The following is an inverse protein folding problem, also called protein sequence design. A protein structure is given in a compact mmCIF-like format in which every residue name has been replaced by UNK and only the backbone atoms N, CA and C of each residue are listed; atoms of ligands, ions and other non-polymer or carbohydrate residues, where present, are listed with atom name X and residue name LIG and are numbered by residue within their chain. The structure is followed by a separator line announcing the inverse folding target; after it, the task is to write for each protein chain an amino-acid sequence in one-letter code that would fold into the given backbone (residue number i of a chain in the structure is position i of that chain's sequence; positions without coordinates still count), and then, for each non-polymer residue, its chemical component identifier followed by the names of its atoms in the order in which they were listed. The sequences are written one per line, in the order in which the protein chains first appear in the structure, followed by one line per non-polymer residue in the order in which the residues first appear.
data_IF_480175635666
#
_entry.id   IF_480175635666
#
_cell.length_a   1.000
_cell.length_b   1.000
_cell.length_c   1.000
_cell.angle_alpha   90.00
_cell.angle_beta   90.00
_cell.angle_gamma   90.00
#
_symmetry.space_group_name_H-M   'P 1'
#
loop_
_entity.id
_entity.type
_entity.pdbx_description
1 polymer ?
#
# COMPACT_ATOMS: atom_id res chain seq x y z
N UNK A 1 2.77 8.22 7.12
CA UNK A 1 3.68 8.36 7.13
C UNK A 1 4.29 6.92 6.73
N UNK A 2 3.56 5.99 6.97
CA UNK A 2 3.70 4.25 6.35
C UNK A 2 3.58 4.42 4.83
N UNK A 3 2.29 4.53 4.12
CA UNK A 3 2.37 4.90 3.40
C UNK A 3 3.75 5.29 2.30
N UNK A 4 4.39 6.35 2.89
CA UNK A 4 5.46 7.05 1.93
C UNK A 4 6.97 5.53 2.02
N UNK A 5 6.88 5.35 3.03
CA UNK A 5 7.95 3.92 3.10
C UNK A 5 7.54 2.98 2.71
N UNK A 6 6.34 2.14 2.36
CA UNK A 6 5.89 1.15 1.90
C UNK A 6 5.68 1.61 0.08
N UNK A 7 5.85 2.72 -0.46
CA UNK A 7 5.88 3.04 -1.65
C UNK A 7 7.60 2.97 -2.16
N UNK A 8 8.24 3.53 -1.61
CA UNK A 8 9.88 3.74 -1.04
C UNK A 8 9.93 1.86 -1.31
N UNK A 9 9.99 1.12 -0.48
CA UNK A 9 10.21 -0.10 -0.69
C UNK A 9 9.97 -0.68 -2.04
N UNK A 10 8.43 -0.91 -2.00
CA UNK A 10 7.71 -1.03 -3.37
C UNK A 10 8.36 -0.78 -4.58
N UNK A 11 9.02 0.70 -4.80
CA UNK A 11 10.03 0.88 -5.93
C UNK A 11 11.04 0.59 -5.73
N UNK A 12 11.94 0.36 -4.83
CA UNK A 12 13.34 -0.44 -4.57
C UNK A 12 13.04 -1.87 -4.94
N UNK A 13 12.23 -2.68 -4.57
CA UNK A 13 11.96 -3.95 -5.18
C UNK A 13 11.71 -4.36 -6.21
N UNK A 14 10.34 -3.24 -7.15
CA UNK A 14 10.30 -3.01 -8.34
C UNK A 14 11.76 -2.56 -9.28
N UNK A 15 12.77 -1.74 -8.93
CA UNK A 15 13.77 -1.74 -9.10
C UNK A 15 15.00 -2.82 -9.50
N UNK A 16 14.87 -3.82 -8.57
CA UNK A 16 15.87 -5.24 -8.44
C UNK A 16 15.45 -5.96 -8.97
N UNK A 17 13.78 -5.88 -8.85
CA UNK A 17 12.91 -7.22 -9.97
C UNK A 17 13.19 -6.77 -11.44
N UNK A 18 13.53 -5.65 -11.78
CA UNK A 18 13.76 -5.09 -13.36
C UNK A 18 15.31 -5.43 -13.82
N UNK A 19 16.17 -5.45 -12.88
CA UNK A 19 17.69 -5.50 -12.81
C UNK A 19 17.99 -6.70 -12.51
N UNK A 20 17.11 -7.44 -11.67
CA UNK A 20 17.58 -9.03 -12.09
C UNK A 20 16.09 -9.95 -12.83
N UNK A 21 15.72 -9.21 -13.55
CA UNK A 21 14.71 -10.29 -14.88
C UNK A 21 15.56 -10.79 -15.70
N UNK A 22 16.56 -10.88 -16.02
CA UNK A 22 17.25 -11.98 -16.62
C UNK A 22 18.17 -13.19 -16.09
N UNK A 23 17.92 -13.24 -14.83
CA UNK A 23 18.45 -13.92 -13.73
C UNK A 23 17.72 -14.97 -13.11
N UNK A 24 18.58 -16.55 -12.73
CA UNK A 24 17.16 -16.93 -11.95
C UNK A 24 16.65 -16.54 -10.48
N UNK A 25 16.62 -14.80 -10.26
CA UNK A 25 16.52 -14.69 -8.97
C UNK A 25 14.79 -13.99 -9.67
N UNK A 26 14.71 -13.95 -10.65
CA UNK A 26 13.59 -13.23 -11.26
C UNK A 26 11.90 -13.57 -10.62
N UNK A 27 12.15 -15.19 -10.21
CA UNK A 27 10.88 -15.00 -9.48
C UNK A 27 10.58 -14.36 -8.46
N UNK A 28 11.81 -14.57 -7.44
CA UNK A 28 11.98 -14.69 -5.82
C UNK A 28 11.94 -12.86 -5.96
N UNK A 29 12.60 -11.71 -6.52
CA UNK A 29 11.94 -10.58 -6.97
C UNK A 29 10.81 -10.03 -7.40
N UNK A 30 10.04 -10.83 -8.26
CA UNK A 30 9.23 -10.48 -8.42
C UNK A 30 7.63 -11.00 -7.34
N UNK A 31 7.94 -12.12 -6.41
CA UNK A 31 7.09 -12.28 -5.55
C UNK A 31 7.39 -11.23 -4.63
N UNK A 32 8.54 -11.01 -3.92
CA UNK A 32 8.44 -9.80 -3.24
C UNK A 32 8.09 -8.58 -3.54
N UNK A 33 8.21 -8.24 -4.51
CA UNK A 33 7.78 -7.04 -5.04
C UNK A 33 5.82 -7.34 -5.20
N UNK A 34 5.28 -8.06 -5.79
CA UNK A 34 4.19 -8.22 -5.56
C UNK A 34 3.42 -8.27 -3.84
N UNK A 35 3.96 -9.00 -3.12
CA UNK A 35 3.70 -8.62 -1.72
C UNK A 35 3.62 -7.30 -1.34
N UNK A 36 4.61 -6.77 -1.47
CA UNK A 36 4.70 -5.46 -0.95
C UNK A 36 3.84 -4.37 -1.79
N UNK A 37 3.49 -4.68 -2.86
CA UNK A 37 2.45 -3.99 -3.69
C UNK A 37 0.77 -4.02 -3.24
N UNK A 38 0.69 -5.41 -2.83
CA UNK A 38 -0.43 -6.02 -2.05
C UNK A 38 -0.87 -5.45 -0.55
N UNK A 39 0.51 -5.28 -0.12
CA UNK A 39 0.35 -4.40 1.70
C UNK A 39 -0.17 -2.92 1.31
N UNK A 40 0.61 -2.91 0.64
CA UNK A 40 0.27 -1.18 -0.35
C UNK A 40 -1.28 -1.04 -0.27
N UNK A 41 -1.51 -1.85 -1.00
CA UNK A 41 -3.10 -1.41 -1.80
C UNK A 41 -3.66 -1.71 -0.45
N UNK A 42 -3.57 -2.83 0.64
CA UNK A 42 -4.22 -3.39 2.09
C UNK A 42 -4.25 -1.74 2.65
N UNK A 43 -3.22 -1.13 3.04
CA UNK A 43 -2.78 -0.02 3.82
C UNK A 43 -3.82 1.19 3.18
N UNK A 44 -3.43 1.45 1.84
CA UNK A 44 -4.19 2.21 1.24
C UNK A 44 -5.90 2.62 0.90
N UNK A 45 -6.18 1.21 1.00
CA UNK A 45 -7.65 0.38 1.57
C UNK A 45 -7.99 0.80 3.30
N UNK A 46 -7.89 0.49 3.76
CA UNK A 46 -7.37 0.81 5.61
C UNK A 46 -7.90 2.31 5.37
N UNK A 47 -7.20 2.83 5.19
CA UNK A 47 -7.08 4.56 5.08
C UNK A 47 -7.99 5.20 4.42
N UNK A 48 -8.57 4.63 3.62
CA UNK A 48 -10.08 4.89 3.01
C UNK A 48 -11.00 5.13 3.96
N UNK A 49 -10.94 3.60 4.08
CA UNK A 49 -12.09 2.81 5.18
C UNK A 49 -12.38 4.00 6.37
N UNK A 50 -10.93 3.64 7.16
CA UNK A 50 -10.77 5.13 7.84
C UNK A 50 -11.52 6.58 7.75
N UNK A 51 -10.75 6.91 6.99
CA UNK A 51 -11.42 8.26 6.19
C UNK A 51 -13.10 8.14 6.59
N UNK A 52 -13.27 7.33 5.95
CA UNK A 52 -14.79 7.36 5.55
C UNK A 52 -15.60 7.18 6.61
N UNK A 53 -15.06 6.11 7.87
CA UNK A 53 -15.77 5.98 8.64
C UNK A 53 -15.42 7.74 9.97
N UNK A 54 -14.54 8.32 9.77
CA UNK A 54 -14.37 9.06 10.40
C UNK A 54 -15.52 10.47 9.96
N UNK A 55 -15.50 10.34 8.49
CA UNK A 55 -16.47 11.52 7.81
C UNK A 55 -17.92 11.24 8.24
N UNK A 56 -18.35 9.73 8.57
CA UNK A 56 -19.70 9.01 8.74
C UNK A 56 -20.01 9.79 9.99
N UNK A 57 -18.77 9.43 11.28
CA UNK A 57 -19.14 9.80 12.57
C UNK A 57 -19.82 11.10 12.19
N UNK A 58 -18.72 12.17 11.55
CA UNK A 58 -19.20 13.49 11.75
C UNK A 58 -20.64 13.99 11.10
N UNK A 59 -20.73 13.15 10.04
CA UNK A 59 -22.11 13.41 9.66
C UNK A 59 -23.26 13.38 11.19
N UNK A 60 -23.11 12.06 11.39
CA UNK A 60 -23.80 11.55 12.92
C UNK A 60 -23.69 12.38 13.93
N UNK A 61 -22.60 13.25 14.18
CA UNK A 61 -22.63 13.81 15.07
C UNK A 61 -23.07 15.68 14.84
N UNK A 62 -23.39 15.85 13.71
CA UNK A 62 -23.72 17.20 13.17
C UNK A 62 -25.78 17.70 13.52
N UNK A 63 -26.10 16.87 13.88
CA UNK A 63 -27.44 17.31 15.01
C UNK A 63 -27.20 17.89 16.35
N UNK A 64 -27.54 19.04 16.25
CA UNK A 64 -27.94 19.69 17.82
C UNK A 64 -29.17 19.78 17.44
N UNK A 65 -30.33 18.62 18.19
CA UNK A 65 -31.77 18.67 18.50
C UNK A 65 -31.91 20.60 19.02
#
# INVERSE_FOLDING_TARGET
KLLNSDLAELINKMRLAQQYVLTSLQQDYKKQMLTAAHALAVDAKNLLDVIDQARLKMLAHGRPL
#
